data_IF_548792075309
#
_entry.id   IF_548792075309
#
_cell.length_a   1.000
_cell.length_b   1.000
_cell.length_c   1.000
_cell.angle_alpha   90.00
_cell.angle_beta   90.00
_cell.angle_gamma   90.00
#
_symmetry.space_group_name_H-M   'P 1'
#
loop_
_entity.id
_entity.type
_entity.pdbx_description
1 polymer ?
#
# COMPACT_ATOMS: atom_id res chain seq x y z
N UNK A 1 24.22 -20.55 1.19
CA UNK A 1 23.07 -20.66 0.40
C UNK A 1 21.95 -21.13 0.83
N UNK A 2 20.79 -19.88 1.05
CA UNK A 2 19.65 -19.70 1.10
C UNK A 2 18.91 -19.39 0.52
N UNK A 3 18.94 -19.39 -0.68
CA UNK A 3 17.51 -18.94 -1.58
C UNK A 3 16.37 -18.82 -1.22
N UNK A 4 15.73 -17.92 -1.06
CA UNK A 4 14.29 -17.61 -0.48
C UNK A 4 13.52 -16.98 -1.64
N UNK A 5 12.90 -18.55 -2.66
CA UNK A 5 11.64 -18.37 -3.06
C UNK A 5 11.48 -17.61 -4.33
N UNK A 6 11.67 -17.46 -5.45
CA UNK A 6 10.76 -16.11 -6.27
C UNK A 6 9.64 -16.22 -6.55
N UNK A 7 8.88 -16.73 -5.83
CA UNK A 7 7.41 -16.95 -6.27
C UNK A 7 6.41 -16.28 -4.92
N UNK A 8 7.15 -15.47 -3.95
CA UNK A 8 6.51 -14.81 -3.07
C UNK A 8 6.40 -13.41 -4.18
N UNK A 9 5.02 -13.40 -4.52
CA UNK A 9 4.06 -12.08 -4.87
C UNK A 9 4.37 -11.30 -3.89
N UNK A 10 5.15 -10.03 -3.97
CA UNK A 10 5.85 -9.19 -3.25
C UNK A 10 4.33 -8.40 -2.50
N UNK A 11 3.95 -8.72 -1.58
CA UNK A 11 2.67 -8.22 -1.07
C UNK A 11 3.08 -6.98 -0.36
N UNK A 12 3.52 -6.10 -1.83
CA UNK A 12 3.97 -4.68 -1.38
C UNK A 12 2.97 -3.65 -2.24
N UNK A 13 2.95 -2.83 -1.34
CA UNK A 13 2.03 -1.21 -2.21
C UNK A 13 3.22 -0.59 -3.30
N UNK A 14 2.53 -0.12 -4.07
CA UNK A 14 3.31 0.95 -5.36
C UNK A 14 4.03 1.68 -4.44
N UNK A 15 5.12 2.20 -5.05
CA UNK A 15 5.88 3.22 -4.36
C UNK A 15 4.97 4.35 -4.36
N UNK A 16 3.49 4.84 -5.17
CA UNK A 16 2.75 6.18 -4.98
C UNK A 16 1.92 5.64 -3.86
N UNK A 17 1.67 4.30 -3.00
CA UNK A 17 1.02 4.96 -1.72
C UNK A 17 1.08 5.68 -1.30
N UNK A 18 0.23 6.09 -0.63
CA UNK A 18 -1.24 6.20 -0.18
C UNK A 18 -2.27 6.68 -1.50
N UNK A 19 -1.16 7.11 -2.54
CA UNK A 19 -2.04 8.32 -3.45
C UNK A 19 -3.03 7.24 -4.00
N UNK A 20 -4.70 7.75 -3.99
CA UNK A 20 -5.21 7.72 -5.24
C UNK A 20 -5.34 8.37 -6.48
N UNK A 21 -4.63 8.32 -7.47
CA UNK A 21 -5.25 9.35 -8.70
C UNK A 21 -7.01 9.33 -9.57
N UNK A 22 -7.55 10.32 -9.73
CA UNK A 22 -8.60 10.24 -10.04
C UNK A 22 -9.18 9.02 -10.65
N UNK A 23 -8.27 8.63 -11.47
CA UNK A 23 -8.56 7.34 -12.66
C UNK A 23 -8.44 6.61 -12.00
N UNK A 24 -8.17 6.05 -10.90
CA UNK A 24 -8.15 4.70 -10.13
C UNK A 24 -9.04 4.65 -8.36
N UNK A 25 -9.54 5.71 -9.00
CA UNK A 25 -10.57 5.87 -7.62
C UNK A 25 -11.35 5.05 -7.35
N UNK A 26 -12.01 4.18 -8.28
CA UNK A 26 -12.92 2.85 -7.73
C UNK A 26 -12.24 1.76 -7.39
N UNK A 27 -10.67 1.08 -7.67
CA UNK A 27 -10.21 0.61 -7.76
C UNK A 27 -9.39 0.49 -6.37
N UNK A 28 -9.28 2.00 -6.22
CA UNK A 28 -8.22 2.40 -4.78
C UNK A 28 -9.42 2.31 -3.77
N UNK A 29 -10.88 3.16 -4.05
CA UNK A 29 -11.90 2.49 -2.72
C UNK A 29 -12.39 1.11 -2.61
N UNK A 30 -11.95 0.07 -3.37
CA UNK A 30 -12.08 -1.20 -3.06
C UNK A 30 -11.19 -1.51 -2.07
N UNK A 31 -9.82 -1.01 -3.03
CA UNK A 31 -8.70 -1.99 -2.16
C UNK A 31 -8.69 -1.26 -0.40
N UNK A 32 -8.87 -0.04 -0.34
CA UNK A 32 -8.87 0.58 1.43
C UNK A 32 -9.96 0.16 1.60
N UNK A 33 -11.09 -0.31 1.17
CA UNK A 33 -12.31 -0.77 1.93
C UNK A 33 -12.00 -2.01 2.55
N UNK A 34 -11.45 -2.81 1.46
CA UNK A 34 -11.01 -4.20 1.95
C UNK A 34 -9.50 -4.31 3.88
N UNK A 35 -8.60 -3.53 2.68
CA UNK A 35 -7.74 -2.79 3.40
C UNK A 35 -8.29 -2.55 4.94
N UNK A 36 -9.45 -1.91 5.28
CA UNK A 36 -9.49 -0.99 7.00
C UNK A 36 -10.82 -2.40 6.98
N UNK A 37 -11.05 -3.41 6.18
CA UNK A 37 -11.94 -4.33 7.03
C UNK A 37 -11.09 -5.29 7.98
N UNK A 38 -10.18 -5.93 6.93
CA UNK A 38 -9.51 -6.60 7.61
C UNK A 38 -7.61 -6.53 7.91
N UNK A 39 -7.15 -5.45 7.78
CA UNK A 39 -6.25 -5.09 8.26
C UNK A 39 -5.83 -4.30 9.79
N UNK A 40 -7.23 -4.12 10.13
CA UNK A 40 -7.94 -3.28 10.95
C UNK A 40 -6.53 -3.86 12.76
N UNK A 41 -6.20 -3.52 13.33
CA UNK A 41 -5.80 -4.27 14.38
C UNK A 41 -6.94 -3.93 15.96
N UNK A 42 -7.30 -5.57 16.42
CA UNK A 42 -8.58 -5.47 17.78
C UNK A 42 -8.13 -4.22 18.44
N UNK A 43 -8.97 -4.19 19.26
CA UNK A 43 -8.88 -2.92 19.95
C UNK A 43 -8.40 -3.86 21.22
N UNK A 44 -6.95 -3.43 21.75
CA UNK A 44 -6.62 -4.02 23.18
C UNK A 44 -5.15 -4.85 22.73
N UNK A 45 -5.26 -5.04 21.61
CA UNK A 45 -4.28 -6.35 21.21
C UNK A 45 -3.37 -5.55 19.94
N UNK A 46 -1.99 -5.41 20.10
CA UNK A 46 -1.08 -5.62 19.40
C UNK A 46 -0.64 -6.55 18.37
N UNK A 47 -1.31 -6.60 17.41
CA UNK A 47 -1.08 -7.80 16.48
C UNK A 47 0.02 -7.45 15.52
N UNK A 48 1.05 -7.42 15.41
CA UNK A 48 2.44 -6.46 14.47
C UNK A 48 2.39 -7.35 12.63
N UNK A 49 1.69 -8.16 13.20
CA UNK A 49 0.81 -8.97 11.44
C UNK A 49 -0.28 -8.07 10.71
N UNK A 50 -1.42 -7.63 11.74
CA UNK A 50 -2.64 -7.34 11.45
C UNK A 50 -2.61 -6.74 10.14
N UNK A 51 -1.48 -5.83 9.64
CA UNK A 51 -1.50 -5.40 8.39
C UNK A 51 -0.87 -6.17 6.92
N UNK A 52 -0.22 -7.31 7.45
CA UNK A 52 0.42 -8.46 6.54
C UNK A 52 -0.64 -9.11 6.18
N UNK A 53 -1.33 -9.33 7.48
CA UNK A 53 -2.93 -10.73 6.96
C UNK A 53 -3.95 -9.55 6.13
N UNK A 54 -4.37 -8.25 6.74
CA UNK A 54 -5.07 -7.59 5.74
C UNK A 54 -4.45 -7.83 4.24
N UNK A 55 -3.45 -7.44 4.03
CA UNK A 55 -2.47 -7.18 2.76
C UNK A 55 -2.86 -8.46 1.94
N UNK A 56 -2.47 -9.93 2.49
CA UNK A 56 -2.97 -11.10 2.06
C UNK A 56 -4.27 -11.49 1.37
N UNK A 57 -5.64 -11.11 2.80
CA UNK A 57 -6.81 -10.73 2.49
C UNK A 57 -6.76 -10.47 1.32
N UNK A 58 -6.32 -9.40 0.93
CA UNK A 58 -6.85 -8.08 0.19
C UNK A 58 -6.09 -8.02 -1.23
N UNK A 59 -5.46 -9.07 -2.03
CA UNK A 59 -4.17 -9.17 -2.90
C UNK A 59 -5.05 -8.98 -4.13
N UNK A 60 -5.85 -9.25 -4.14
CA UNK A 60 -6.45 -9.09 -5.88
C UNK A 60 -7.48 -7.36 -6.02
N UNK A 61 -7.31 -6.87 -4.90
CA UNK A 61 -7.58 -5.63 -5.10
C UNK A 61 -6.18 -4.42 -4.74
N UNK A 62 -5.55 -5.17 -4.08
CA UNK A 62 -4.07 -4.64 -4.61
C UNK A 62 -3.40 -4.49 -5.31
N UNK A 63 -3.25 -5.72 -6.34
CA UNK A 63 -2.66 -6.10 -7.92
C UNK A 63 -3.83 -5.04 -8.82
N UNK A 64 -4.56 -4.63 -8.20
CA UNK A 64 -5.59 -3.80 -9.56
C UNK A 64 -5.16 -2.68 -8.92
N UNK A 65 -5.39 -1.95 -7.09
CA UNK A 65 -4.66 -0.61 -7.12
C UNK A 65 -2.98 -0.58 -7.67
N UNK A 66 -2.04 -1.05 -7.63
CA UNK A 66 -1.09 -0.70 -7.90
C UNK A 66 -0.78 -0.95 -9.40
N UNK A 67 -1.49 -1.56 -10.15
CA UNK A 67 -1.06 -1.92 -11.91
C UNK A 67 -2.29 -0.25 -12.10
N UNK A 68 -3.20 0.14 -11.66
CA UNK A 68 -3.65 1.32 -12.14
C UNK A 68 -2.52 2.66 -11.90
N UNK A 69 -1.98 2.66 -10.37
CA UNK A 69 -1.61 3.88 -9.87
C UNK A 69 -0.18 3.63 -10.16
N UNK A 70 0.67 2.85 -10.40
CA UNK A 70 1.53 2.86 -11.33
C UNK A 70 1.67 2.96 -12.85
N UNK A 71 0.89 2.67 -13.55
CA UNK A 71 0.03 3.13 -14.87
C UNK A 71 -0.16 4.31 -14.67
N UNK A 72 -0.55 4.77 -14.46
CA UNK A 72 -1.04 6.83 -14.28
C UNK A 72 1.03 7.64 -13.91
N UNK A 73 1.48 7.25 -12.89
CA UNK A 73 2.32 7.94 -12.72
C UNK A 73 3.36 7.83 -13.33
N UNK A 74 3.31 6.33 -13.91
CA UNK A 74 4.43 6.34 -15.36
C UNK A 74 3.65 7.43 -16.11
N UNK A 75 2.80 6.72 -16.77
CA UNK A 75 2.07 8.71 -17.90
C UNK A 75 2.45 9.26 -17.74
N UNK A 76 2.45 10.06 -15.95
CA UNK A 76 2.32 11.19 -15.40
C UNK A 76 3.28 11.20 -14.43
N UNK A 77 4.33 11.43 -14.92
CA UNK A 77 5.47 11.93 -13.69
C UNK A 77 4.98 12.79 -12.90
N UNK A 78 4.52 13.11 -12.20
CA UNK A 78 4.09 14.45 -11.19
C UNK A 78 5.57 14.54 -9.94
N UNK A 79 5.75 15.79 -10.25
CA UNK A 79 7.44 15.91 -9.30
C UNK A 79 6.64 15.82 -8.03
N UNK A 80 7.49 14.81 -6.92
CA UNK A 80 6.88 14.47 -5.68
C UNK A 80 8.23 15.06 -5.05
N UNK A 81 7.59 16.44 -4.41
CA UNK A 81 8.38 17.27 -3.48
C UNK A 81 8.27 15.97 -1.90
N UNK A 82 9.28 15.37 -1.19
CA UNK A 82 9.26 14.92 -0.24
C UNK A 82 8.92 15.90 0.42
N UNK A 83 8.72 15.59 1.66
CA UNK A 83 8.61 16.19 2.82
C UNK A 83 9.79 16.88 3.15
N UNK A 84 10.39 17.87 3.14
CA UNK A 84 11.44 18.51 3.74
C UNK A 84 11.85 18.04 5.38
N UNK A 85 13.17 17.49 5.24
CA UNK A 85 13.92 16.73 6.25
C UNK A 85 13.65 17.29 7.94
N UNK A 86 13.42 18.66 8.07
CA UNK A 86 13.19 19.22 8.79
C UNK A 86 11.22 19.29 9.52
N UNK A 87 10.87 18.29 8.95
CA UNK A 87 9.06 18.15 9.05
C UNK A 87 9.64 16.27 9.45
N UNK A 88 10.05 15.65 9.45
CA UNK A 88 10.30 14.23 9.64
C UNK A 88 10.95 13.84 11.07
N UNK A 89 10.76 15.08 11.96
CA UNK A 89 10.78 15.21 13.28
C UNK A 89 9.92 14.02 14.11
N UNK A 90 10.60 12.66 14.86
CA UNK A 90 9.41 11.83 15.51
C UNK A 90 9.47 13.01 17.08
N UNK A 91 8.87 13.47 17.29
CA UNK A 91 8.84 13.79 19.04
C UNK A 91 8.95 12.61 19.72
N UNK A 92 9.99 12.25 20.50
CA UNK A 92 10.30 10.84 21.36
C UNK A 92 9.31 10.58 22.41
#
# INVERSE_FOLDING_TARGET
MTQADETQLTLRVSPHFPRVPKACKSVGETFFACLYKHGKQPEGVSDPDAGKKGMQSCVRQLEAYNACVDKVFADKPRKMFRVPEAYRVREE
#
